data_IF_531331102996
#
_entry.id   IF_531331102996
#
_cell.length_a   1.000
_cell.length_b   1.000
_cell.length_c   1.000
_cell.angle_alpha   90.00
_cell.angle_beta   90.00
_cell.angle_gamma   90.00
#
_symmetry.space_group_name_H-M   'P 1'
#
loop_
_entity.id
_entity.type
_entity.pdbx_description
1 polymer ?
#
# COMPACT_ATOMS: atom_id res chain seq x y z
N UNK A 1 -12.93 -25.20 -31.07
CA UNK A 1 -12.44 -24.01 -31.11
C UNK A 1 -12.73 -23.18 -29.75
N UNK A 2 -12.76 -23.74 -28.47
CA UNK A 2 -13.02 -23.43 -27.05
C UNK A 2 -11.93 -23.21 -26.29
N UNK A 3 -10.33 -23.56 -26.60
CA UNK A 3 -9.08 -23.66 -25.57
C UNK A 3 -9.20 -22.12 -25.38
N UNK A 4 -9.51 -20.71 -25.72
CA UNK A 4 -8.91 -19.33 -25.39
C UNK A 4 -9.56 -19.08 -24.61
N UNK A 5 -11.22 -19.32 -24.00
CA UNK A 5 -11.96 -18.80 -23.32
C UNK A 5 -11.67 -19.41 -21.75
N UNK A 6 -11.28 -20.55 -21.82
CA UNK A 6 -11.22 -21.21 -20.81
C UNK A 6 -10.10 -21.03 -19.98
N UNK A 7 -8.70 -20.79 -20.60
CA UNK A 7 -7.80 -20.06 -20.35
C UNK A 7 -7.72 -18.97 -19.82
N UNK A 8 -8.45 -18.09 -20.26
CA UNK A 8 -8.40 -16.58 -19.93
C UNK A 8 -9.46 -16.47 -18.22
N UNK A 9 -10.41 -17.32 -18.12
CA UNK A 9 -11.10 -18.03 -17.23
C UNK A 9 -10.15 -17.89 -16.13
N UNK A 10 -9.79 -18.95 -16.45
CA UNK A 10 -8.54 -19.73 -14.99
C UNK A 10 -7.48 -18.55 -14.94
N UNK A 11 -6.68 -17.98 -15.87
CA UNK A 11 -5.92 -17.05 -15.41
C UNK A 11 -6.50 -15.73 -14.71
N UNK A 12 -7.65 -15.52 -14.81
CA UNK A 12 -8.75 -14.60 -14.11
C UNK A 12 -9.12 -14.80 -12.77
N UNK A 13 -9.42 -16.14 -12.65
CA UNK A 13 -9.82 -16.72 -11.46
C UNK A 13 -8.55 -16.46 -10.36
N UNK A 14 -7.40 -17.10 -10.71
CA UNK A 14 -6.07 -17.14 -10.22
C UNK A 14 -5.27 -15.84 -9.87
N UNK A 15 -5.40 -14.41 -10.87
CA UNK A 15 -5.41 -13.15 -10.66
C UNK A 15 -6.43 -12.85 -8.95
N UNK A 16 -7.72 -13.13 -9.29
CA UNK A 16 -8.54 -12.53 -8.32
C UNK A 16 -7.96 -13.71 -6.98
N UNK A 17 -8.11 -14.69 -6.86
CA UNK A 17 -7.70 -15.25 -6.05
C UNK A 17 -6.45 -14.62 -4.97
N UNK A 18 -5.61 -14.60 -6.17
CA UNK A 18 -4.41 -14.02 -5.32
C UNK A 18 -4.13 -12.54 -4.80
N UNK A 19 -5.20 -11.38 -5.47
CA UNK A 19 -5.79 -10.41 -5.16
C UNK A 19 -6.06 -10.35 -3.76
N UNK A 20 -7.08 -11.33 -3.56
CA UNK A 20 -7.90 -11.52 -2.06
C UNK A 20 -7.10 -12.04 -0.92
N UNK A 21 -5.89 -12.68 -1.28
CA UNK A 21 -5.00 -12.95 -0.07
C UNK A 21 -4.01 -12.37 0.24
N UNK A 22 -3.80 -11.20 -0.88
CA UNK A 22 -2.96 -10.26 -0.74
C UNK A 22 -3.81 -8.88 0.31
N UNK A 23 -4.95 -9.20 -0.12
CA UNK A 23 -5.43 -8.58 0.98
C UNK A 23 -5.96 -8.60 1.97
N UNK A 24 -6.34 -9.74 2.43
CA UNK A 24 -6.38 -10.86 3.53
C UNK A 24 -5.09 -10.42 3.94
N UNK A 25 -3.77 -10.81 4.17
CA UNK A 25 -2.50 -10.92 4.53
C UNK A 25 -2.11 -9.51 4.99
N UNK A 26 -2.86 -8.22 4.13
CA UNK A 26 -2.53 -7.10 4.41
C UNK A 26 -3.72 -6.88 5.88
N UNK A 27 -4.68 -7.10 6.03
CA UNK A 27 -5.80 -6.92 6.92
C UNK A 27 -5.03 -7.46 8.44
N UNK A 28 -4.15 -8.91 7.81
CA UNK A 28 -3.91 -9.45 9.14
C UNK A 28 -2.79 -8.41 9.90
N UNK A 29 -1.99 -8.08 9.09
CA UNK A 29 -0.65 -7.73 9.17
C UNK A 29 -0.86 -6.18 10.02
N UNK A 30 -2.39 -5.50 9.22
CA UNK A 30 -2.31 -4.11 9.76
C UNK A 30 -3.04 -4.06 11.10
N UNK A 31 -3.37 -5.18 11.42
CA UNK A 31 -4.28 -5.62 12.90
C UNK A 31 -3.49 -6.03 13.81
N UNK A 32 -2.74 -7.01 13.56
CA UNK A 32 -1.34 -7.59 14.12
C UNK A 32 -0.34 -6.18 14.60
N UNK A 33 -0.05 -5.77 14.03
CA UNK A 33 0.69 -4.31 13.90
C UNK A 33 -0.28 -3.52 15.09
N UNK A 34 -1.32 -3.00 14.40
CA UNK A 34 -2.11 -2.19 15.63
C UNK A 34 -2.16 -2.61 16.71
N UNK A 35 -2.66 -4.21 17.13
CA UNK A 35 -2.57 -4.42 18.51
C UNK A 35 -1.05 -4.32 19.57
N UNK A 36 -0.05 -5.02 18.61
CA UNK A 36 1.06 -4.68 18.52
C UNK A 36 1.52 -3.23 19.23
N UNK A 37 0.81 -2.30 18.37
CA UNK A 37 1.16 -1.07 18.74
C UNK A 37 0.29 -0.60 20.02
N UNK A 38 -0.65 -0.72 20.40
CA UNK A 38 -1.80 -0.39 21.04
C UNK A 38 -1.32 -0.88 22.31
N UNK A 39 -0.45 -2.09 23.17
CA UNK A 39 -0.06 -3.13 23.78
C UNK A 39 1.63 -2.28 24.07
N UNK A 40 2.12 -1.53 23.18
CA UNK A 40 3.44 -1.18 23.38
C UNK A 40 3.23 0.01 24.27
N UNK A 41 1.75 0.89 23.43
CA UNK A 41 1.78 2.34 23.57
C UNK A 41 0.97 2.19 25.62
N UNK A 42 0.05 0.99 25.66
CA UNK A 42 -1.11 1.05 26.92
C UNK A 42 0.74 0.45 27.72
N UNK A 43 2.08 -0.01 27.85
CA UNK A 43 2.62 -0.62 28.56
C UNK A 43 3.77 0.65 28.61
N UNK A 44 3.99 1.82 27.62
CA UNK A 44 4.94 2.73 27.94
C UNK A 44 4.06 3.56 28.52
N UNK A 45 3.02 3.85 28.82
CA UNK A 45 2.07 4.78 29.74
C UNK A 45 2.22 4.34 31.16
N UNK A 46 1.49 3.06 31.08
CA UNK A 46 1.72 2.23 32.39
C UNK A 46 3.46 2.77 32.97
N UNK A 47 4.41 2.45 32.55
CA UNK A 47 5.58 2.10 32.83
C UNK A 47 6.33 4.15 32.33
N UNK A 48 5.36 4.88 32.54
CA UNK A 48 5.92 6.36 32.31
C UNK A 48 7.31 6.28 31.95
N UNK A 49 7.25 5.44 30.73
CA UNK A 49 8.66 5.37 29.63
C UNK A 49 8.84 6.39 28.38
N UNK A 50 9.32 7.22 27.90
CA UNK A 50 9.62 7.98 26.88
C UNK A 50 10.42 7.03 25.69
N UNK A 51 11.30 6.23 26.45
CA UNK A 51 11.94 4.96 25.54
C UNK A 51 11.11 3.97 24.71
N UNK A 52 9.97 3.60 25.71
CA UNK A 52 8.48 2.49 24.78
C UNK A 52 8.26 3.48 23.96
N UNK A 53 7.94 4.86 23.65
CA UNK A 53 7.24 5.32 22.43
C UNK A 53 7.95 4.82 21.32
N UNK A 54 9.25 4.76 20.78
CA UNK A 54 10.25 4.78 20.00
C UNK A 54 9.33 3.12 19.04
N UNK A 55 9.60 2.06 19.92
CA UNK A 55 9.01 1.20 19.40
C UNK A 55 7.28 0.92 18.80
N UNK A 56 6.75 1.70 19.71
CA UNK A 56 5.11 2.28 19.01
C UNK A 56 4.96 2.96 17.36
N UNK A 57 6.30 3.87 17.33
CA UNK A 57 6.03 4.44 15.92
C UNK A 57 6.68 3.37 15.28
N UNK A 58 7.30 2.56 15.33
CA UNK A 58 8.25 1.16 14.54
C UNK A 58 7.29 -0.06 14.00
N UNK A 59 6.22 0.04 14.92
CA UNK A 59 5.30 -1.04 14.93
C UNK A 59 4.23 -0.54 14.17
N UNK A 60 3.85 0.83 14.19
CA UNK A 60 2.59 1.43 13.69
C UNK A 60 3.42 1.81 12.03
N UNK A 61 4.42 1.92 11.65
CA UNK A 61 5.17 2.39 10.68
C UNK A 61 5.17 0.86 9.96
N UNK A 62 5.44 -0.73 10.67
CA UNK A 62 5.38 -1.83 9.75
C UNK A 62 4.11 -1.94 9.66
N UNK A 63 2.77 -2.15 10.27
CA UNK A 63 1.31 -1.84 9.75
C UNK A 63 1.34 -1.32 8.49
N UNK A 64 1.75 0.20 8.84
CA UNK A 64 1.67 0.93 7.24
C UNK A 64 2.26 0.44 6.00
N UNK A 65 3.07 0.17 5.83
CA UNK A 65 3.98 -0.52 5.19
C UNK A 65 3.59 -1.82 4.59
N UNK A 66 2.56 -2.84 5.43
CA UNK A 66 2.08 -3.69 4.78
C UNK A 66 1.25 -3.57 4.27
N UNK A 67 0.24 -2.56 4.54
CA UNK A 67 -0.98 -2.36 4.00
C UNK A 67 -0.63 -1.15 2.54
N UNK A 68 0.14 -0.86 2.27
CA UNK A 68 0.67 0.32 1.32
C UNK A 68 0.81 -1.40 0.11
N UNK A 69 1.87 -1.93 0.83
CA UNK A 69 2.51 -2.83 0.01
C UNK A 69 1.43 -4.44 -1.30
N UNK A 70 0.39 -4.36 0.01
CA UNK A 70 -0.82 -5.14 -0.71
C UNK A 70 -1.56 -4.50 -1.57
N UNK A 71 -1.87 -3.10 -1.08
CA UNK A 71 -2.69 -2.31 -2.33
C UNK A 71 -2.18 -1.84 -3.20
N UNK A 72 -0.89 -2.13 -3.33
CA UNK A 72 -0.29 -2.05 -4.39
C UNK A 72 -0.39 -2.82 -5.57
N UNK A 73 -0.38 -4.35 -5.30
CA UNK A 73 -0.03 -5.14 -5.77
C UNK A 73 -1.53 -5.55 -6.28
N UNK A 74 -2.78 -4.89 -5.30
CA UNK A 74 -3.92 -5.11 -6.02
C UNK A 74 -4.32 -4.36 -6.92
N UNK A 75 -3.82 -2.93 -6.89
CA UNK A 75 -3.96 -1.94 -8.10
C UNK A 75 -2.99 -2.57 -9.41
N UNK A 76 -1.98 -3.03 -9.01
CA UNK A 76 -1.48 -3.64 -10.67
C UNK A 76 -2.40 -4.78 -11.19
N UNK A 77 -2.95 -5.62 -10.42
CA UNK A 77 -3.62 -7.11 -11.10
C UNK A 77 -5.28 -6.53 -11.55
N UNK A 78 -5.54 -5.20 -10.86
CA UNK A 78 -6.64 -4.57 -11.24
C UNK A 78 -6.33 -3.74 -12.83
N UNK A 79 -5.00 -3.09 -12.61
CA UNK A 79 -4.80 -2.11 -13.94
C UNK A 79 -4.82 -3.45 -14.80
N UNK A 80 -3.66 -5.29 -14.66
CA UNK A 80 -3.95 -5.62 -15.50
C UNK A 80 -5.47 -6.36 -16.35
N UNK A 81 -6.04 -6.94 -15.25
CA UNK A 81 -7.52 -6.82 -15.85
C UNK A 81 -7.86 -6.20 -16.60
N UNK A 82 -7.87 -4.65 -16.38
CA UNK A 82 -8.02 -3.61 -17.68
C UNK A 82 -7.64 -3.68 -18.71
N UNK A 83 -6.58 -3.80 -19.21
CA UNK A 83 -5.88 -3.60 -20.05
C UNK A 83 -6.21 -4.84 -20.74
N UNK A 84 -5.46 -5.89 -20.68
CA UNK A 84 -5.43 -7.33 -21.20
C UNK A 84 -6.94 -8.12 -21.50
N UNK A 85 -7.79 -8.24 -20.57
CA UNK A 85 -8.75 -8.70 -20.72
C UNK A 85 -10.05 -7.72 -21.04
N UNK A 86 -10.54 -6.50 -20.70
CA UNK A 86 -11.25 -5.80 -21.10
C UNK A 86 -11.26 -5.26 -22.70
N UNK A 87 -10.04 -5.29 -22.92
CA UNK A 87 -9.99 -4.12 -24.05
C UNK A 87 -10.14 -5.07 -25.41
N UNK A 88 -9.31 -6.68 -25.22
CA UNK A 88 -9.83 -7.46 -26.57
C UNK A 88 -11.02 -8.19 -26.70
N UNK A 89 -12.01 -8.16 -25.82
CA UNK A 89 -13.17 -9.21 -25.91
C UNK A 89 -14.59 -8.03 -26.11
N UNK A 90 -14.50 -6.52 -26.93
CA UNK A 90 -15.44 -6.02 -27.33
C UNK A 90 -16.86 -5.78 -26.63
N UNK A 91 -17.07 -4.96 -25.94
CA UNK A 91 -18.21 -4.25 -25.12
C UNK A 91 -18.33 -3.95 -23.70
N UNK A 92 -18.81 -2.98 -23.16
CA UNK A 92 -18.86 -2.38 -21.73
C UNK A 92 -19.69 -3.64 -20.66
N UNK A 93 -19.19 -4.87 -20.34
CA UNK A 93 -19.65 -5.38 -19.19
C UNK A 93 -19.69 -4.31 -18.33
N UNK A 94 -19.05 -3.19 -17.70
CA UNK A 94 -18.74 -2.52 -16.83
C UNK A 94 -19.93 -1.83 -15.77
N UNK A 95 -20.98 -1.66 -15.88
CA UNK A 95 -21.87 -1.67 -15.30
C UNK A 95 -22.42 -2.38 -14.18
N UNK A 96 -21.74 -3.99 -14.35
CA UNK A 96 -22.24 -4.82 -13.18
C UNK A 96 -21.08 -5.87 -12.42
N UNK A 97 -19.92 -5.41 -13.14
CA UNK A 97 -18.54 -6.41 -12.16
C UNK A 97 -18.02 -5.42 -11.81
N UNK A 98 -17.47 -3.63 -12.02
CA UNK A 98 -17.06 -2.47 -11.56
C UNK A 98 -17.73 -2.35 -10.02
N UNK A 99 -18.81 -2.53 -10.08
CA UNK A 99 -19.48 -1.96 -8.41
C UNK A 99 -19.50 -3.12 -7.79
N UNK A 100 -19.12 -4.56 -8.30
CA UNK A 100 -18.23 -5.50 -7.22
C UNK A 100 -16.94 -5.27 -6.81
N UNK A 101 -16.36 -4.96 -7.68
CA UNK A 101 -14.63 -4.14 -7.23
C UNK A 101 -14.64 -2.97 -6.31
N UNK A 102 -15.62 -1.87 -6.35
CA UNK A 102 -15.55 -0.95 -5.50
C UNK A 102 -15.89 -1.11 -4.46
N UNK A 103 -16.37 -2.34 -4.28
CA UNK A 103 -17.19 -3.25 -2.92
C UNK A 103 -15.77 -3.92 -2.16
N UNK A 104 -14.76 -4.35 -3.00
CA UNK A 104 -13.43 -4.80 -2.58
C UNK A 104 -12.68 -3.78 -1.49
N UNK A 105 -12.75 -3.82 -0.44
CA UNK A 105 -11.40 -2.99 0.35
C UNK A 105 -10.35 -3.21 -0.57
N UNK A 106 -10.02 -1.94 -0.92
CA UNK A 106 -8.66 -1.74 -1.42
C UNK A 106 -8.65 -0.79 -2.59
N UNK A 107 -9.70 -1.08 -3.55
CA UNK A 107 -10.53 -0.61 -4.96
C UNK A 107 -11.19 1.25 -4.77
N UNK A 108 -11.15 1.55 -2.83
CA UNK A 108 -12.16 2.35 -2.20
C UNK A 108 -11.37 3.31 -2.02
N UNK A 109 -10.66 4.40 -2.70
CA UNK A 109 -9.86 5.59 -2.39
C UNK A 109 -9.82 6.30 -1.45
N UNK A 110 -11.01 6.19 -0.80
CA UNK A 110 -11.37 6.76 0.56
C UNK A 110 -11.32 5.78 1.97
N UNK A 111 -10.63 4.88 1.82
CA UNK A 111 -10.10 3.69 3.01
C UNK A 111 -8.75 3.53 2.91
N UNK A 112 -8.38 4.42 2.01
CA UNK A 112 -6.75 4.73 1.41
C UNK A 112 -6.30 5.84 3.48
N UNK A 113 -7.01 6.77 3.21
CA UNK A 113 -6.59 8.19 4.16
C UNK A 113 -7.07 7.44 5.26
N UNK A 114 -8.13 6.59 5.70
CA UNK A 114 -8.69 6.24 6.91
C UNK A 114 -7.19 5.85 7.60
N UNK A 115 -6.70 4.43 7.00
CA UNK A 115 -5.26 3.64 7.54
C UNK A 115 -4.60 4.84 7.83
N UNK A 116 -3.72 5.85 6.75
CA UNK A 116 -2.83 6.93 7.11
C UNK A 116 -2.92 7.23 7.98
N UNK A 117 -4.27 8.31 8.39
CA UNK A 117 -4.77 8.81 9.76
C UNK A 117 -4.49 8.18 11.03
N UNK A 118 -5.43 7.03 11.08
CA UNK A 118 -5.34 6.07 12.31
C UNK A 118 -4.00 5.86 12.49
N UNK A 119 -3.28 5.65 11.66
CA UNK A 119 -1.42 5.23 12.13
C UNK A 119 -0.45 6.73 12.32
N UNK A 120 -0.99 7.54 11.69
CA UNK A 120 -0.20 9.35 12.09
C UNK A 120 -1.14 9.63 13.48
N UNK A 121 -2.24 9.14 14.00
CA UNK A 121 -3.22 9.50 15.16
C UNK A 121 -1.89 8.67 16.37
N UNK A 122 -1.74 7.82 16.12
CA UNK A 122 -1.18 6.73 16.92
C UNK A 122 0.35 7.10 16.96
N UNK A 123 0.93 7.85 15.93
CA UNK A 123 2.27 8.74 16.02
C UNK A 123 2.49 9.25 16.76
N UNK A 124 1.28 10.71 17.19
CA UNK A 124 1.12 11.24 17.39
C UNK A 124 1.11 11.58 18.98
N UNK A 125 0.22 10.48 19.02
CA UNK A 125 0.00 10.16 20.33
C UNK A 125 1.41 9.46 21.09
N UNK A 126 2.15 8.79 20.24
CA UNK A 126 3.41 8.12 21.04
C UNK A 126 4.40 9.66 21.12
N UNK A 127 4.48 10.56 20.46
CA UNK A 127 5.25 11.54 20.04
C UNK A 127 4.52 12.67 21.59
N UNK A 128 3.30 12.70 21.81
CA UNK A 128 3.05 13.44 23.11
C UNK A 128 3.48 12.86 23.90
N UNK A 129 3.14 11.57 24.18
CA UNK A 129 3.44 11.00 25.62
C UNK A 129 5.39 10.53 25.77
N UNK A 130 5.64 10.57 24.84
CA UNK A 130 7.54 10.40 24.67
C UNK A 130 7.80 12.01 25.36
N UNK A 131 7.51 12.96 25.39
CA UNK A 131 7.34 14.39 25.59
C UNK A 131 6.68 14.76 27.26
N UNK A 132 5.72 14.46 27.29
CA UNK A 132 5.02 14.21 28.84
C UNK A 132 5.89 12.63 30.00
N UNK A 133 6.27 12.44 29.22
CA UNK A 133 7.32 10.84 30.22
C UNK A 133 8.71 11.16 29.79
N UNK A 134 9.08 12.44 29.16
CA UNK A 134 10.53 12.88 28.96
C UNK A 134 11.63 13.47 30.74
N UNK A 135 10.61 13.94 31.27
CA UNK A 135 11.92 13.95 32.84
C UNK A 135 11.72 13.06 33.55
N UNK A 136 10.74 11.94 33.09
CA UNK A 136 10.48 10.71 33.92
C UNK A 136 12.24 9.78 34.23
N UNK A 137 12.78 9.52 32.90
CA UNK A 137 13.65 9.36 32.32
C UNK A 137 15.31 10.03 32.34
N UNK A 138 16.41 9.44 32.82
CA UNK A 138 17.98 9.66 32.75
C UNK A 138 18.03 9.63 31.15
N UNK A 139 18.25 11.04 30.41
CA UNK A 139 17.92 10.97 28.66
C UNK A 139 16.67 10.72 28.30
N UNK A 140 15.88 11.53 28.78
CA UNK A 140 14.23 11.25 28.74
C UNK A 140 14.16 12.72 27.41
N UNK A 141 14.61 13.36 27.63
CA UNK A 141 14.46 14.78 26.39
C UNK A 141 15.28 13.64 25.42
N UNK A 142 15.85 13.90 25.20
CA UNK A 142 17.07 12.69 23.74
C UNK A 142 16.30 12.43 23.22
N UNK A 143 15.83 10.98 23.73
CA UNK A 143 14.32 10.23 23.23
C UNK A 143 13.16 10.35 22.91
N UNK A 144 12.66 11.52 23.69
CA UNK A 144 11.66 12.30 23.14
C UNK A 144 11.91 13.00 21.87
N UNK A 145 13.29 13.55 21.57
CA UNK A 145 13.31 14.31 20.33
C UNK A 145 14.02 13.42 19.18
N UNK A 146 14.32 12.20 19.46
CA UNK A 146 14.40 11.06 18.48
C UNK A 146 13.12 10.13 17.84
N UNK A 147 12.49 9.91 19.10
CA UNK A 147 10.95 9.96 19.02
C UNK A 147 9.71 10.81 17.95
N UNK A 148 10.51 12.08 18.06
CA UNK A 148 9.35 13.09 17.66
C UNK A 148 10.32 13.03 15.65
N UNK A 149 11.53 13.01 15.79
CA UNK A 149 12.54 13.23 14.74
C UNK A 149 12.04 11.77 13.33
N UNK A 150 11.77 11.09 14.46
CA UNK A 150 11.31 9.63 13.90
C UNK A 150 10.18 9.84 12.94
N UNK A 151 9.00 9.79 14.38
CA UNK A 151 7.43 10.40 13.48
C UNK A 151 7.57 11.44 12.65
N UNK A 152 7.40 12.64 12.74
CA UNK A 152 7.58 13.73 11.83
C UNK A 152 8.11 12.80 10.48
N UNK A 153 9.03 12.36 10.79
CA UNK A 153 9.60 11.75 9.03
C UNK A 153 8.81 10.78 8.48
N UNK A 154 8.05 10.12 9.73
CA UNK A 154 7.52 9.14 8.87
C UNK A 154 5.89 9.14 8.75
N UNK A 155 5.22 10.72 9.12
CA UNK A 155 4.58 11.18 9.17
C UNK A 155 4.46 11.73 7.55
N UNK A 156 5.60 12.76 7.22
CA UNK A 156 5.58 12.76 5.80
C UNK A 156 5.57 11.95 4.56
N UNK A 157 6.57 10.95 5.05
CA UNK A 157 7.15 10.08 4.20
C UNK A 157 5.25 9.42 3.74
N UNK A 158 4.60 9.10 5.02
CA UNK A 158 2.82 8.24 4.94
C UNK A 158 1.94 9.08 3.95
N UNK A 159 2.46 10.00 4.33
CA UNK A 159 1.33 10.97 3.38
C UNK A 159 1.96 11.03 1.93
N UNK A 160 2.79 11.43 1.60
CA UNK A 160 3.83 11.49 0.28
C UNK A 160 3.19 9.85 -0.03
N UNK A 161 3.65 8.68 0.46
CA UNK A 161 3.20 7.47 -0.28
C UNK A 161 1.87 7.05 -0.53
N UNK A 162 0.96 7.74 0.18
CA UNK A 162 -0.63 7.85 -0.14
C UNK A 162 -0.80 8.50 -0.92
N UNK A 163 -0.79 9.76 -0.88
CA UNK A 163 -0.53 10.53 -2.52
C UNK A 163 -0.38 9.99 -3.55
N UNK A 164 1.86 9.43 -3.09
CA UNK A 164 1.78 8.85 -4.58
C UNK A 164 0.81 7.73 -5.15
N UNK A 165 0.60 6.94 -4.29
CA UNK A 165 -0.89 5.76 -4.91
C UNK A 165 -1.89 5.90 -5.50
N UNK A 166 -2.35 6.95 -4.78
CA UNK A 166 -3.30 7.67 -5.75
C UNK A 166 -3.00 7.85 -6.92
N UNK A 167 -1.82 9.19 -7.27
CA UNK A 167 -2.07 8.77 -8.25
C UNK A 167 -1.47 8.06 -9.74
N UNK A 168 -1.24 6.93 -8.75
CA UNK A 168 -0.57 6.01 -9.42
C UNK A 168 -1.51 5.49 -10.70
N UNK A 169 -1.11 5.32 -11.67
CA UNK A 169 -2.47 5.22 -12.82
C UNK A 169 -1.52 3.69 -12.91
N UNK A 170 -2.37 2.42 -12.62
CA UNK A 170 -2.06 1.07 -12.84
C UNK A 170 -2.07 0.49 -14.57
N UNK A 171 -3.51 1.42 -15.34
CA UNK A 171 -3.41 0.87 -16.42
C UNK A 171 -2.77 1.92 -17.61
N UNK A 172 -1.93 2.74 -16.64
CA UNK A 172 -1.17 3.69 -17.90
C UNK A 172 0.22 3.17 -17.96
N UNK A 173 0.49 2.26 -16.32
CA UNK A 173 1.52 1.24 -16.44
C UNK A 173 1.59 0.13 -17.39
N UNK A 174 0.60 -0.54 -17.15
CA UNK A 174 0.55 -1.70 -18.51
C UNK A 174 0.16 -1.10 -20.01
N UNK A 175 -0.32 0.04 -20.33
CA UNK A 175 -0.15 0.70 -21.37
C UNK A 175 1.46 0.52 -21.55
N UNK A 176 2.41 0.83 -21.34
CA UNK A 176 3.48 1.39 -21.24
C UNK A 176 4.41 0.14 -21.50
N UNK A 177 4.07 -1.07 -20.80
CA UNK A 177 4.56 -2.43 -20.48
C UNK A 177 4.00 -3.06 -22.20
N UNK A 178 2.75 -2.78 -22.95
CA UNK A 178 2.46 -3.30 -23.39
C UNK A 178 3.44 -2.69 -25.01
N UNK A 179 3.92 -1.38 -24.75
CA UNK A 179 4.40 -0.74 -26.00
C UNK A 179 5.65 -1.04 -26.34
N UNK A 180 6.35 -1.69 -25.44
CA UNK A 180 7.84 -2.58 -25.51
C UNK A 180 8.92 -1.42 -25.93
N UNK A 181 10.13 -1.84 -26.14
CA UNK A 181 10.70 -0.75 -26.69
C UNK A 181 10.95 -1.33 -28.27
N UNK A 182 10.96 0.12 -28.59
CA UNK A 182 10.65 -0.29 -30.38
C UNK A 182 11.96 -1.33 -30.70
N UNK A 183 12.28 -1.96 -31.08
CA UNK A 183 13.25 -2.60 -31.88
C UNK A 183 13.29 -1.34 -32.78
N UNK A 184 14.21 -0.63 -33.01
CA UNK A 184 14.37 0.29 -34.24
C UNK A 184 15.22 -0.87 -35.34
N UNK A 185 14.28 -1.13 -36.26
CA UNK A 185 15.08 -1.97 -37.18
C UNK A 185 15.91 -2.15 -37.84
N UNK A 186 16.68 -2.95 -37.83
CA UNK A 186 17.98 -2.65 -38.60
C UNK A 186 18.44 -2.19 -39.49
N UNK A 187 18.88 -1.04 -40.15
CA UNK A 187 18.94 -0.19 -40.78
C UNK A 187 19.20 -1.21 -42.05
N UNK A 188 18.74 -1.68 -43.40
CA UNK A 188 18.80 -2.05 -44.08
C UNK A 188 20.23 -1.27 -45.03
N UNK A 189 21.04 -1.64 -44.49
CA UNK A 189 22.10 -1.16 -45.32
C UNK A 189 22.10 -1.05 -46.87
N UNK A 190 21.39 -0.99 -47.47
CA UNK A 190 20.63 -1.21 -48.96
C UNK A 190 22.29 -0.59 -49.56
N UNK A 191 23.25 -1.84 -49.84
CA UNK A 191 24.06 -1.94 -50.63
C UNK A 191 23.25 -0.93 -52.18
N UNK A 192 23.54 -0.10 -52.38
CA UNK A 192 23.59 0.45 -53.77
C UNK A 192 25.20 0.45 -54.04
N UNK A 193 25.06 -0.88 -55.17
CA UNK A 193 26.40 -1.03 -55.98
C UNK A 193 27.03 0.02 -56.26
#
# INVERSE_FOLDING_TARGET
MSGSGDWEHAEYQALMTRGRDAERAALICWTAAGLVAAVLLSWGIGAKSSSLMLPVIFASAFGYYATIHSRNQVRLIAGYVKEFVETQNGGPKWFTRLGHLEVVPGFNPSSDWAATLLVNAMVVAAVVFAWLYAAASPHGDLMAGITTGCGVGFAVHSVAETARLRRANPGAFWHQVRQGPMETPPERLTMTR
#
